data_IF_343536122787
#
_entry.id   IF_343536122787
#
_cell.length_a   1.000
_cell.length_b   1.000
_cell.length_c   1.000
_cell.angle_alpha   90.00
_cell.angle_beta   90.00
_cell.angle_gamma   90.00
#
_symmetry.space_group_name_H-M   'P 1'
#
loop_
_entity.id
_entity.type
_entity.pdbx_description
1 polymer ?
#
# COMPACT_ATOMS: atom_id res chain seq x y z
N UNK A 1 15.71 -3.37 -33.88
CA UNK A 1 15.54 -4.26 -32.55
C UNK A 1 15.79 -3.84 -31.06
N UNK A 2 14.79 -2.84 -30.78
CA UNK A 2 14.90 -1.68 -29.49
C UNK A 2 13.30 -1.02 -29.56
N UNK A 3 12.06 -2.54 -29.92
CA UNK A 3 11.16 -1.86 -29.59
C UNK A 3 9.86 -2.98 -29.27
N UNK A 4 10.30 -3.64 -28.22
CA UNK A 4 9.30 -4.68 -27.68
C UNK A 4 9.74 -4.55 -25.75
N UNK A 5 9.70 -4.05 -25.22
CA UNK A 5 9.72 -4.35 -24.22
C UNK A 5 9.00 -2.52 -23.31
N UNK A 6 7.74 -2.05 -23.40
CA UNK A 6 6.83 -0.92 -22.61
C UNK A 6 5.67 -2.03 -22.71
N UNK A 7 6.02 -2.39 -21.48
CA UNK A 7 4.67 -2.82 -20.41
C UNK A 7 3.44 -1.78 -20.29
N UNK A 8 2.31 -2.21 -20.76
CA UNK A 8 1.70 -1.06 -20.55
C UNK A 8 0.94 -0.72 -18.79
N UNK A 9 1.45 0.01 -18.64
CA UNK A 9 1.30 0.62 -17.52
C UNK A 9 0.33 1.97 -18.27
N UNK A 10 -1.52 1.24 -17.76
CA UNK A 10 -2.38 2.49 -18.49
C UNK A 10 -1.66 3.76 -17.62
N UNK A 11 -1.54 4.67 -18.67
CA UNK A 11 -1.55 6.28 -18.29
C UNK A 11 -2.80 6.70 -18.05
N UNK A 12 -3.03 7.08 -16.53
CA UNK A 12 -4.17 7.26 -16.19
C UNK A 12 -4.04 9.37 -16.71
N UNK A 13 -5.41 9.51 -17.27
CA UNK A 13 -5.12 11.08 -17.96
C UNK A 13 -5.02 11.45 -17.20
N UNK A 14 -4.28 12.61 -17.00
CA UNK A 14 -3.34 13.94 -16.05
C UNK A 14 -4.67 14.80 -16.14
N UNK A 15 -5.81 14.28 -15.39
CA UNK A 15 -6.52 15.63 -14.93
C UNK A 15 -5.85 16.53 -13.73
N UNK A 16 -5.21 17.38 -14.39
CA UNK A 16 -4.59 18.50 -13.37
C UNK A 16 -3.62 18.59 -12.24
N UNK A 17 -3.05 17.01 -12.45
CA UNK A 17 -2.32 16.63 -11.73
C UNK A 17 -1.02 17.24 -12.26
N UNK A 18 0.18 17.65 -11.76
CA UNK A 18 1.61 17.89 -12.31
C UNK A 18 2.12 16.79 -12.83
N UNK A 19 3.27 16.54 -13.73
CA UNK A 19 4.29 15.61 -13.52
C UNK A 19 5.13 15.40 -12.68
N UNK A 20 4.63 14.09 -12.14
CA UNK A 20 5.38 13.57 -10.86
C UNK A 20 7.36 14.46 -11.39
N UNK A 21 8.18 14.80 -10.23
CA UNK A 21 9.59 15.23 -10.81
C UNK A 21 10.49 14.21 -10.37
N UNK A 22 11.53 13.36 -10.72
CA UNK A 22 12.00 12.44 -10.24
C UNK A 22 13.38 12.74 -9.92
N UNK A 23 14.30 12.59 -8.96
CA UNK A 23 15.89 12.19 -8.84
C UNK A 23 16.31 11.05 -8.14
N UNK A 24 17.34 10.99 -8.86
CA UNK A 24 18.79 9.85 -8.32
C UNK A 24 18.64 9.86 -7.10
N UNK A 25 18.81 9.01 -5.90
CA UNK A 25 19.21 8.85 -4.91
C UNK A 25 20.21 7.77 -4.15
N UNK A 26 20.62 7.08 -3.68
CA UNK A 26 21.48 6.16 -3.24
C UNK A 26 20.50 5.48 -2.84
N UNK A 27 20.14 4.22 -2.21
CA UNK A 27 19.78 3.60 -0.97
C UNK A 27 20.63 2.70 -0.38
N UNK A 28 22.01 2.52 -1.28
CA UNK A 28 23.13 1.42 -0.18
C UNK A 28 24.21 1.89 -1.10
N UNK A 29 25.40 1.89 -0.03
CA UNK A 29 26.85 2.06 -0.50
C UNK A 29 27.24 0.89 -1.16
N UNK A 30 27.47 1.08 -2.68
CA UNK A 30 28.17 -0.29 -3.21
C UNK A 30 29.43 -0.93 -2.91
N UNK A 31 30.54 0.13 -2.72
CA UNK A 31 31.93 -0.42 -1.81
C UNK A 31 31.94 -1.39 0.12
N UNK A 32 30.44 -0.86 0.52
CA UNK A 32 29.97 -2.09 1.51
C UNK A 32 29.86 -3.17 1.10
N UNK A 33 28.62 -3.54 0.21
CA UNK A 33 28.28 -4.38 -0.67
C UNK A 33 29.25 -5.50 -1.45
N UNK A 34 30.46 -4.86 -2.16
CA UNK A 34 31.96 -5.59 -2.38
C UNK A 34 32.44 -6.27 -1.61
N UNK A 35 32.71 -5.15 -0.10
CA UNK A 35 33.53 -6.00 0.49
C UNK A 35 33.16 -7.23 1.49
N UNK A 36 31.87 -6.96 1.21
CA UNK A 36 31.00 -8.34 1.74
C UNK A 36 31.10 -9.58 1.04
N UNK A 37 30.72 -9.27 -0.23
CA UNK A 37 30.97 -10.28 -1.26
C UNK A 37 32.30 -10.62 -1.45
N UNK A 38 33.41 -10.03 -1.31
CA UNK A 38 34.80 -10.52 -1.81
C UNK A 38 35.04 -11.67 -0.35
N UNK A 39 34.47 -10.56 1.02
CA UNK A 39 34.55 -11.83 2.41
C UNK A 39 33.95 -13.28 2.40
N UNK A 40 32.84 -13.17 1.78
CA UNK A 40 32.08 -14.66 1.89
C UNK A 40 32.60 -15.15 0.59
N UNK A 41 33.50 -15.26 -0.72
CA UNK A 41 33.94 -15.42 -1.60
C UNK A 41 35.47 -16.15 -0.91
N UNK A 42 36.11 -15.48 -0.01
CA UNK A 42 37.40 -16.02 0.93
C UNK A 42 36.89 -16.87 1.61
N UNK A 43 36.18 -17.32 2.16
CA UNK A 43 35.46 -18.02 2.96
C UNK A 43 35.05 -19.60 2.49
N UNK A 44 35.03 -19.53 0.89
CA UNK A 44 34.61 -20.75 0.34
C UNK A 44 33.08 -20.40 -0.36
N UNK A 45 33.02 -21.35 -1.03
CA UNK A 45 31.20 -21.82 -1.67
C UNK A 45 30.84 -22.86 -1.08
N UNK A 46 30.57 -22.18 0.61
CA UNK A 46 29.40 -23.15 0.76
C UNK A 46 28.07 -22.65 0.90
N UNK A 47 26.84 -23.86 -0.11
CA UNK A 47 25.75 -23.69 -0.57
C UNK A 47 25.03 -22.61 0.73
N UNK A 48 25.52 -22.69 1.53
CA UNK A 48 24.59 -21.83 2.77
C UNK A 48 24.62 -20.18 2.47
N UNK A 49 25.50 -20.15 2.08
CA UNK A 49 26.00 -18.56 1.54
C UNK A 49 25.74 -17.97 -0.15
N UNK A 50 25.54 -18.85 -1.27
CA UNK A 50 24.92 -18.86 -2.34
C UNK A 50 24.09 -17.98 -2.65
N UNK A 51 22.98 -17.60 -1.63
CA UNK A 51 21.40 -16.77 -1.76
C UNK A 51 22.02 -15.36 -1.38
N UNK A 52 22.47 -15.50 -0.26
CA UNK A 52 23.53 -13.73 0.10
C UNK A 52 24.62 -13.31 -1.01
N UNK A 53 25.38 -14.21 -1.39
CA UNK A 53 26.59 -13.90 -2.85
C UNK A 53 25.43 -13.35 -3.90
N UNK A 54 24.23 -14.20 -3.95
CA UNK A 54 23.43 -13.73 -5.26
C UNK A 54 22.98 -12.37 -5.60
N UNK A 55 22.67 -12.01 -4.28
CA UNK A 55 21.71 -11.23 -3.67
C UNK A 55 23.02 -9.39 -3.47
N UNK A 56 24.59 -9.84 -3.35
CA UNK A 56 25.03 -9.03 -3.23
C UNK A 56 25.17 -8.84 -5.24
N UNK A 57 25.78 -9.85 -5.14
CA UNK A 57 25.90 -9.43 -6.96
C UNK A 57 24.34 -8.70 -7.51
N UNK A 58 23.06 -9.22 -7.47
CA UNK A 58 22.30 -8.24 -7.98
C UNK A 58 22.14 -7.23 -7.28
N UNK A 59 22.14 -6.52 -6.75
CA UNK A 59 22.32 -5.50 -5.94
C UNK A 59 23.87 -4.01 -6.71
N UNK A 60 24.57 -5.10 -6.85
CA UNK A 60 26.27 -4.05 -7.78
C UNK A 60 25.72 -4.28 -9.32
N UNK A 61 24.61 -5.55 -9.83
CA UNK A 61 23.94 -5.65 -11.17
C UNK A 61 23.24 -4.16 -11.59
N UNK A 62 22.71 -3.80 -10.45
CA UNK A 62 21.17 -2.73 -10.28
C UNK A 62 21.40 -1.82 -9.71
N UNK A 63 23.16 -1.51 -9.36
CA UNK A 63 23.45 0.05 -8.60
C UNK A 63 22.78 0.32 -7.63
N UNK A 64 23.38 1.67 -6.86
CA UNK A 64 22.94 1.47 -5.47
C UNK A 64 21.68 3.09 -6.00
N UNK A 65 20.79 3.39 -7.45
CA UNK A 65 20.40 4.62 -7.31
C UNK A 65 19.17 4.19 -7.52
N UNK A 66 18.06 4.57 -6.85
CA UNK A 66 16.79 4.68 -7.34
C UNK A 66 16.14 6.17 -7.60
N UNK A 67 15.00 5.91 -8.01
CA UNK A 67 13.96 7.45 -8.31
C UNK A 67 13.40 7.82 -6.83
N UNK A 68 13.64 8.82 -6.55
CA UNK A 68 12.78 9.59 -5.41
C UNK A 68 11.95 10.59 -5.80
N UNK A 69 10.72 10.51 -6.11
CA UNK A 69 10.21 10.79 -6.46
C UNK A 69 8.79 11.85 -6.11
N UNK A 70 8.21 13.38 -6.62
CA UNK A 70 7.65 13.59 -5.62
C UNK A 70 6.44 14.82 -6.93
N UNK A 71 5.65 15.64 -6.76
CA UNK A 71 4.49 15.97 -7.81
C UNK A 71 5.09 16.56 -7.91
N UNK A 72 5.04 17.70 -9.15
CA UNK A 72 5.61 19.01 -9.45
C UNK A 72 5.13 20.40 -8.83
N UNK A 73 3.79 19.82 -8.52
CA UNK A 73 3.22 20.87 -7.84
C UNK A 73 2.29 20.63 -6.68
N UNK A 74 1.45 21.49 -5.68
CA UNK A 74 0.09 21.00 -5.05
C UNK A 74 -0.53 20.35 -5.80
N UNK A 75 -0.94 19.51 -6.54
CA UNK A 75 -2.21 18.80 -6.83
C UNK A 75 -3.43 19.08 -6.72
N UNK A 76 -3.93 18.66 -7.63
CA UNK A 76 -6.01 19.20 -7.62
C UNK A 76 -6.21 18.00 -6.62
N UNK A 77 -6.25 17.84 -5.44
CA UNK A 77 -6.94 16.83 -4.55
C UNK A 77 -8.44 16.49 -4.86
N UNK A 78 -9.11 17.33 -5.57
CA UNK A 78 -10.77 17.39 -5.63
C UNK A 78 -10.75 15.93 -5.67
N UNK A 79 -10.86 15.67 -6.59
CA UNK A 79 -11.05 13.90 -7.14
C UNK A 79 -10.86 13.07 -6.24
N UNK A 80 -9.58 13.14 -5.25
CA UNK A 80 -9.20 12.38 -3.96
C UNK A 80 -9.82 12.27 -2.86
N UNK A 81 -10.49 13.70 -2.43
CA UNK A 81 -11.26 14.03 -1.28
C UNK A 81 -12.77 13.35 -1.71
N UNK A 82 -13.46 13.78 -3.59
CA UNK A 82 -14.52 12.75 -3.74
C UNK A 82 -14.51 11.27 -3.50
N UNK A 83 -13.88 10.99 -4.23
CA UNK A 83 -13.31 9.42 -3.54
C UNK A 83 -13.03 9.18 -2.24
N UNK A 84 -12.75 9.46 -1.47
CA UNK A 84 -12.45 9.53 -0.38
C UNK A 84 -12.51 10.07 0.88
N UNK A 85 -14.28 10.61 1.03
CA UNK A 85 -14.29 11.65 1.61
C UNK A 85 -14.48 11.36 2.93
N UNK A 86 -14.21 10.65 3.59
CA UNK A 86 -14.18 10.44 4.92
C UNK A 86 -12.49 10.39 5.42
N UNK A 87 -11.74 10.36 4.52
CA UNK A 87 -10.12 10.61 4.55
C UNK A 87 -9.72 12.48 4.39
N UNK A 88 -10.38 13.28 4.82
CA UNK A 88 -10.24 14.81 4.43
C UNK A 88 -8.93 15.08 5.04
N UNK A 89 -9.12 14.39 6.72
CA UNK A 89 -7.54 15.11 7.48
C UNK A 89 -6.23 14.64 7.15
N UNK A 90 -6.39 12.83 6.37
CA UNK A 90 -4.87 12.47 6.41
C UNK A 90 -4.60 13.11 4.55
N UNK A 91 -5.62 12.93 3.77
CA UNK A 91 -5.22 14.12 2.79
C UNK A 91 -5.17 15.66 2.88
N UNK A 92 -5.82 16.36 3.75
CA UNK A 92 -4.54 17.53 4.04
C UNK A 92 -3.31 17.86 4.35
N UNK A 93 -3.45 16.74 5.12
CA UNK A 93 -1.87 16.51 5.86
C UNK A 93 -1.07 15.99 4.68
N UNK A 94 -1.15 15.07 3.99
CA UNK A 94 -0.40 15.17 2.18
C UNK A 94 -0.28 16.15 1.69
N UNK A 95 -1.27 16.99 1.18
CA UNK A 95 -1.40 18.24 0.56
C UNK A 95 0.10 19.46 1.61
N UNK A 96 -0.05 19.63 3.00
CA UNK A 96 0.57 20.42 3.37
C UNK A 96 2.08 20.41 3.30
N UNK A 97 2.49 18.84 3.37
CA UNK A 97 3.62 18.28 2.91
C UNK A 97 4.17 18.51 1.63
N UNK A 98 2.89 17.89 0.70
CA UNK A 98 3.44 18.66 -0.53
C UNK A 98 3.85 19.71 -0.91
N UNK A 99 2.83 21.22 -0.60
CA UNK A 99 3.54 22.13 -0.45
C UNK A 99 4.13 22.54 0.06
N UNK A 100 4.91 21.91 0.81
CA UNK A 100 6.21 22.28 1.67
C UNK A 100 7.39 22.06 0.45
N UNK A 101 7.48 20.75 0.04
CA UNK A 101 8.44 20.13 -0.59
C UNK A 101 8.23 20.32 -2.30
N UNK A 102 7.15 21.40 -2.60
CA UNK A 102 6.87 21.76 -4.02
C UNK A 102 8.35 22.92 -4.54
N UNK A 103 8.19 23.94 -3.63
CA UNK A 103 9.78 25.11 -4.08
C UNK A 103 10.74 24.89 -3.53
N UNK A 104 11.09 23.69 -2.80
CA UNK A 104 12.53 23.13 -3.13
C UNK A 104 13.33 22.43 -3.35
N UNK A 105 14.32 22.12 -2.87
CA UNK A 105 15.27 20.51 -3.86
C UNK A 105 15.25 19.91 -3.11
N UNK A 106 14.32 19.70 -1.74
CA UNK A 106 13.88 18.74 -1.33
C UNK A 106 13.07 17.16 -1.35
N UNK A 107 13.52 16.09 -1.34
CA UNK A 107 12.33 15.25 -1.48
C UNK A 107 11.54 15.42 -0.71
N UNK A 108 10.10 15.02 -1.04
CA UNK A 108 8.59 14.61 -0.16
C UNK A 108 8.85 13.71 0.95
N UNK A 109 9.03 14.51 2.22
CA UNK A 109 8.93 13.63 3.40
C UNK A 109 7.68 14.02 4.30
N UNK A 110 7.23 12.50 4.06
CA UNK A 110 5.51 12.73 5.40
C UNK A 110 5.97 11.89 6.54
N UNK A 111 5.39 12.20 7.24
CA UNK A 111 5.17 12.19 8.77
C UNK A 111 4.67 10.50 8.48
N UNK A 112 5.11 9.40 9.30
CA UNK A 112 4.68 8.28 9.08
C UNK A 112 2.57 8.26 9.50
N UNK A 113 2.14 7.91 9.11
CA UNK A 113 0.40 7.92 8.92
C UNK A 113 0.13 6.30 9.84
N UNK A 114 -0.69 6.53 10.64
CA UNK A 114 -1.75 5.83 11.65
C UNK A 114 -3.31 5.87 10.72
N UNK A 115 -3.83 4.93 10.19
CA UNK A 115 -5.50 5.43 9.90
C UNK A 115 -5.74 4.26 10.80
N UNK A 116 -6.49 4.84 11.80
CA UNK A 116 -7.34 4.19 13.15
C UNK A 116 -8.65 3.81 12.32
N UNK A 117 -9.45 2.81 12.20
CA UNK A 117 -11.34 2.75 12.46
C UNK A 117 -11.30 1.66 11.48
N UNK A 118 -12.75 1.75 11.90
CA UNK A 118 -13.72 0.37 11.81
C UNK A 118 -12.83 -0.54 10.11
N UNK A 119 -12.86 -1.85 10.47
CA UNK A 119 -12.36 -2.46 9.17
C UNK A 119 -13.38 -2.50 8.34
N UNK A 120 -12.82 -2.40 6.48
CA UNK A 120 -13.66 -2.27 5.41
C UNK A 120 -14.14 -0.36 4.93
N UNK A 121 -13.70 0.44 5.56
CA UNK A 121 -14.01 1.76 5.44
C UNK A 121 -13.27 2.60 3.97
N UNK A 122 -11.69 1.73 4.00
CA UNK A 122 -10.92 2.11 2.86
C UNK A 122 -9.78 2.33 3.18
N UNK A 123 -8.82 1.70 4.52
CA UNK A 123 -7.68 2.35 4.68
C UNK A 123 -6.54 2.33 3.61
N UNK A 124 -6.53 0.25 3.12
CA UNK A 124 -5.24 0.19 2.15
C UNK A 124 -6.34 0.71 0.96
N UNK A 125 -6.97 1.31 0.30
CA UNK A 125 -7.41 1.53 -0.76
C UNK A 125 -7.05 3.38 -0.68
N UNK A 126 -7.27 4.02 0.74
CA UNK A 126 -5.96 5.34 0.81
C UNK A 126 -4.38 5.68 0.04
N UNK A 127 -4.12 4.47 0.62
CA UNK A 127 -2.80 4.04 0.68
C UNK A 127 -2.33 3.71 -0.74
N UNK A 128 -2.82 2.89 -1.69
CA UNK A 128 -2.86 3.43 -2.82
C UNK A 128 -2.87 4.08 -3.91
N UNK A 129 -4.35 5.19 -3.74
CA UNK A 129 -4.68 6.03 -4.69
C UNK A 129 -3.67 7.44 -4.09
N UNK A 130 -2.67 7.18 -2.64
CA UNK A 130 -1.68 8.17 -2.82
C UNK A 130 -0.53 8.19 -3.53
N UNK A 131 -0.17 6.73 -3.29
CA UNK A 131 1.27 6.46 -4.19
C UNK A 131 0.46 6.49 -5.91
N UNK A 132 -0.20 6.54 -6.06
CA UNK A 132 -0.59 6.70 -7.57
C UNK A 132 -0.85 8.01 -7.76
N UNK A 133 -1.33 9.21 -6.87
CA UNK A 133 -1.10 10.57 -7.12
C UNK A 133 0.60 11.22 -7.06
N UNK A 134 1.37 10.11 -5.97
CA UNK A 134 2.60 10.59 -5.80
C UNK A 134 3.64 10.18 -6.92
N UNK A 135 3.20 9.36 -7.60
CA UNK A 135 3.96 9.08 -8.66
C UNK A 135 5.04 7.80 -8.08
N UNK A 136 4.57 6.77 -7.30
CA UNK A 136 5.25 5.78 -6.68
C UNK A 136 4.54 4.79 -6.77
N UNK A 137 5.73 3.21 -5.95
CA UNK A 137 4.71 2.33 -6.08
C UNK A 137 4.71 2.11 -4.12
N UNK A 138 3.44 1.14 -4.32
CA UNK A 138 3.26 0.52 -3.19
C UNK A 138 3.63 -0.60 -2.48
N UNK A 139 3.95 -1.03 -1.77
CA UNK A 139 4.19 -2.23 -1.06
C UNK A 139 3.26 -2.39 0.49
N UNK A 140 2.14 -3.87 -0.03
CA UNK A 140 1.55 -4.13 1.19
C UNK A 140 2.19 -5.80 2.49
N UNK A 141 2.13 -4.71 3.56
CA UNK A 141 2.64 -6.04 4.60
C UNK A 141 1.54 -6.31 5.28
N UNK A 142 0.81 -7.52 5.23
CA UNK A 142 -0.11 -7.38 6.31
C UNK A 142 0.38 -8.45 7.53
N UNK A 143 0.12 -7.67 8.40
CA UNK A 143 0.89 -7.83 9.90
C UNK A 143 -0.48 -9.32 10.29
N UNK A 144 -1.50 -9.57 10.07
CA UNK A 144 -2.49 -10.44 10.64
C UNK A 144 -2.11 -12.41 10.01
N UNK A 145 -1.23 -11.73 8.73
CA UNK A 145 -0.77 -13.09 7.97
C UNK A 145 0.51 -13.73 8.77
N UNK A 146 0.94 -12.98 9.35
CA UNK A 146 2.39 -13.15 9.91
C UNK A 146 2.56 -13.50 11.49
N UNK A 147 3.51 -14.86 11.44
CA UNK A 147 3.83 -15.67 12.42
C UNK A 147 5.18 -15.54 13.16
N UNK A 148 6.05 -14.60 12.21
CA UNK A 148 7.30 -14.38 12.35
C UNK A 148 7.44 -12.67 12.18
N UNK A 149 8.35 -12.00 13.12
CA UNK A 149 8.86 -10.75 12.93
C UNK A 149 9.83 -10.18 11.75
N UNK A 150 10.53 -11.21 11.40
CA UNK A 150 11.27 -11.18 9.74
C UNK A 150 10.67 -10.17 8.90
N UNK A 151 9.29 -10.22 8.60
CA UNK A 151 9.09 -9.88 7.23
C UNK A 151 9.21 -8.68 6.76
N UNK A 152 9.72 -7.53 7.70
CA UNK A 152 9.87 -6.16 7.47
C UNK A 152 11.41 -6.17 7.46
N UNK A 153 12.12 -6.81 8.42
CA UNK A 153 13.73 -6.90 8.33
C UNK A 153 14.23 -7.79 7.56
N UNK A 154 13.64 -8.71 7.04
CA UNK A 154 14.52 -9.94 6.87
C UNK A 154 14.71 -11.12 8.09
N UNK A 155 15.09 -11.98 7.67
CA UNK A 155 15.52 -13.34 8.77
C UNK A 155 16.89 -13.87 8.33
N UNK A 156 17.66 -13.78 9.51
CA UNK A 156 18.90 -14.11 9.32
C UNK A 156 19.90 -15.16 8.46
N UNK A 157 20.62 -14.38 7.80
CA UNK A 157 21.23 -15.53 6.50
C UNK A 157 21.36 -17.01 6.65
N UNK A 158 21.74 -17.02 8.15
CA UNK A 158 22.13 -18.43 8.67
C UNK A 158 21.37 -19.61 9.04
N UNK A 159 20.14 -18.98 8.37
CA UNK A 159 18.69 -20.39 8.27
C UNK A 159 18.15 -20.94 7.44
N UNK A 160 18.13 -21.98 7.63
CA UNK A 160 17.45 -22.23 5.88
C UNK A 160 16.30 -21.66 5.30
N UNK A 161 16.43 -21.18 4.15
CA UNK A 161 14.95 -20.69 3.49
C UNK A 161 14.78 -19.20 3.88
N UNK A 162 15.78 -18.20 4.84
CA UNK A 162 16.52 -17.32 5.24
C UNK A 162 16.07 -16.33 3.60
N UNK A 163 15.33 -15.29 3.76
CA UNK A 163 15.29 -13.93 2.69
C UNK A 163 15.34 -12.54 3.42
N UNK A 164 15.73 -11.52 2.48
CA UNK A 164 15.60 -9.80 2.62
C UNK A 164 14.81 -10.12 2.86
N UNK A 165 13.96 -9.01 3.94
CA UNK A 165 13.07 -8.31 4.43
C UNK A 165 12.13 -7.62 3.29
N UNK A 166 10.84 -6.71 3.08
CA UNK A 166 10.10 -6.03 2.37
C UNK A 166 10.43 -4.80 2.26
N UNK A 167 10.82 -4.23 3.55
CA UNK A 167 11.80 -2.96 3.12
C UNK A 167 12.93 -3.23 2.24
N UNK A 168 13.89 -3.69 2.73
CA UNK A 168 14.88 -4.01 1.86
C UNK A 168 14.79 -4.46 0.23
N UNK A 169 13.36 -5.52 -0.10
CA UNK A 169 13.25 -5.51 -1.48
C UNK A 169 12.59 -4.57 -1.85
N UNK A 170 11.33 -3.99 -1.02
CA UNK A 170 11.21 -2.26 -1.93
C UNK A 170 12.55 -1.90 -2.36
N UNK A 171 13.32 -1.53 -1.56
CA UNK A 171 14.50 -0.33 -1.82
C UNK A 171 14.97 -0.88 -3.24
N UNK A 172 15.77 -2.08 -3.20
CA UNK A 172 17.01 -3.15 -3.59
C UNK A 172 16.77 -3.41 -4.97
N UNK A 173 14.85 -4.07 -4.89
CA UNK A 173 14.61 -4.53 -6.11
C UNK A 173 13.40 -3.78 -6.54
N UNK A 174 12.72 -2.49 -6.22
CA UNK A 174 11.72 -2.01 -6.98
C UNK A 174 12.49 -0.60 -7.50
N UNK A 175 12.13 0.13 -8.08
CA UNK A 175 12.89 1.47 -8.69
C UNK A 175 12.86 2.98 -7.87
N UNK A 176 12.13 2.66 -7.14
CA UNK A 176 12.13 3.84 -6.33
C UNK A 176 12.55 3.71 -4.69
N UNK A 177 13.18 4.93 -4.17
CA UNK A 177 13.56 5.59 -2.90
C UNK A 177 12.72 5.76 -1.71
N UNK A 178 11.54 6.18 -2.54
CA UNK A 178 10.61 6.76 -1.63
C UNK A 178 9.38 5.97 -1.78
N UNK A 179 9.09 4.77 -2.08
CA UNK A 179 8.06 4.12 -2.21
C UNK A 179 6.80 4.00 -0.77
N UNK A 180 5.60 3.56 -1.09
CA UNK A 180 4.50 3.55 0.26
C UNK A 180 4.58 2.61 0.30
N UNK A 181 4.92 1.88 2.08
CA UNK A 181 4.63 1.03 2.64
C UNK A 181 3.51 1.00 3.43
N UNK A 182 2.44 -0.19 2.96
CA UNK A 182 1.23 -0.67 3.67
C UNK A 182 1.63 -1.39 4.90
N UNK A 183 1.50 -0.91 6.01
CA UNK A 183 1.60 -2.02 6.73
C UNK A 183 0.31 -2.34 7.47
N UNK A 184 -0.44 -3.62 7.08
CA UNK A 184 -2.14 -3.80 7.34
C UNK A 184 -2.04 -4.31 8.84
N UNK A 185 -3.13 -3.65 9.07
CA UNK A 185 -3.44 -4.79 10.30
C UNK A 185 -2.80 -4.98 11.46
N UNK A 186 -1.86 -3.30 11.86
CA UNK A 186 -0.70 -3.43 13.10
C UNK A 186 -1.20 -3.47 14.12
N UNK A 187 -2.29 -3.97 14.68
CA UNK A 187 -2.97 -4.12 15.88
C UNK A 187 -3.02 -5.32 15.86
N UNK A 188 -3.24 -6.40 15.02
CA UNK A 188 -3.00 -7.59 14.82
C UNK A 188 -1.73 -8.26 14.99
N UNK A 189 -0.69 -7.92 15.11
CA UNK A 189 0.87 -8.27 15.47
C UNK A 189 0.37 -9.47 16.42
N UNK A 190 1.07 -10.83 16.22
CA UNK A 190 1.43 -11.51 17.54
C UNK A 190 2.11 -10.84 18.43
N UNK A 191 1.78 -10.89 19.51
CA UNK A 191 2.23 -10.27 21.22
C UNK A 191 3.09 -11.34 21.86
N UNK A 192 2.82 -12.49 21.37
CA UNK A 192 3.38 -13.46 22.11
C UNK A 192 4.88 -14.30 20.98
N UNK A 193 4.94 -13.58 20.38
CA UNK A 193 6.05 -14.07 19.52
C UNK A 193 7.64 -14.39 20.15
N UNK A 194 8.46 -15.10 19.47
CA UNK A 194 9.64 -15.18 20.01
C UNK A 194 10.15 -14.21 19.52
N UNK A 195 9.46 -13.62 18.46
CA UNK A 195 9.87 -12.50 17.62
C UNK A 195 9.14 -11.74 17.73
N UNK A 196 9.78 -10.26 18.21
CA UNK A 196 8.95 -8.87 17.83
C UNK A 196 8.25 -8.67 16.68
N UNK A 197 7.20 -8.63 16.18
CA UNK A 197 7.01 -8.81 14.29
C UNK A 197 6.66 -6.64 14.72
N UNK A 198 6.87 -6.34 15.46
CA UNK A 198 6.87 -4.70 15.51
C UNK A 198 8.23 -4.23 15.63
N UNK A 199 9.55 -5.29 15.74
CA UNK A 199 10.55 -4.76 16.18
C UNK A 199 11.18 -3.75 15.09
N UNK A 200 11.16 -4.11 14.34
CA UNK A 200 11.94 -3.17 12.94
C UNK A 200 11.47 -1.66 12.75
N UNK A 201 9.90 -1.60 13.42
CA UNK A 201 9.26 0.25 13.28
C UNK A 201 9.92 0.46 14.25
N UNK A 202 10.87 0.04 15.09
CA UNK A 202 11.28 1.54 15.94
C UNK A 202 12.13 2.12 15.15
N UNK A 203 13.18 1.44 14.42
CA UNK A 203 14.38 2.09 13.55
C UNK A 203 13.28 2.60 12.04
N UNK A 204 12.63 1.92 11.59
CA UNK A 204 12.12 2.36 10.84
C UNK A 204 11.50 3.52 10.42
N UNK A 205 10.56 3.86 11.34
CA UNK A 205 9.46 5.05 11.14
C UNK A 205 10.30 6.11 11.88
N UNK A 206 11.39 6.40 12.23
CA UNK A 206 12.62 7.56 12.73
C UNK A 206 13.58 7.86 11.13
N UNK A 207 13.62 9.27 10.56
CA UNK A 207 14.06 9.63 9.68
C UNK A 207 15.51 9.14 9.87
N UNK A 208 16.44 9.24 11.13
CA UNK A 208 17.66 9.26 11.29
C UNK A 208 18.32 7.83 11.35
N UNK A 209 17.22 7.01 11.68
CA UNK A 209 17.79 5.67 12.48
C UNK A 209 17.59 5.02 11.05
N UNK A 210 16.22 5.46 10.37
CA UNK A 210 16.16 5.00 8.98
C UNK A 210 17.30 5.08 7.88
N UNK A 211 17.65 6.02 7.92
CA UNK A 211 18.82 6.30 7.08
C UNK A 211 20.16 5.19 6.92
N UNK A 212 20.43 4.42 8.32
CA UNK A 212 20.83 2.87 7.90
C UNK A 212 20.78 1.95 8.66
N UNK A 213 19.35 1.83 8.47
CA UNK A 213 18.53 0.64 8.42
C UNK A 213 19.59 -0.80 8.02
N UNK A 214 19.81 -1.65 8.84
CA UNK A 214 20.41 -2.78 8.13
C UNK A 214 19.24 -4.12 8.09
N UNK A 215 19.01 -4.53 6.76
CA UNK A 215 18.61 -6.09 6.68
C UNK A 215 19.17 -7.07 7.35
N UNK A 216 18.54 -7.79 8.53
CA UNK A 216 19.03 -9.30 8.83
C UNK A 216 19.37 -9.82 8.09
N UNK A 217 19.25 -10.21 7.03
CA UNK A 217 19.25 -11.20 5.50
C UNK A 217 20.29 -11.25 5.05
N UNK A 218 20.87 -9.78 4.37
CA UNK A 218 21.46 -9.12 3.74
C UNK A 218 22.94 -8.53 4.52
N UNK A 219 22.77 -7.94 5.94
CA UNK A 219 23.57 -7.51 6.49
C UNK A 219 24.28 -6.02 5.97
N UNK A 220 23.55 -5.38 5.12
CA UNK A 220 24.04 -4.21 4.56
C UNK A 220 23.31 -3.12 5.02
N UNK A 221 23.84 -2.17 5.08
CA UNK A 221 22.92 -0.41 5.32
C UNK A 221 22.40 -0.14 4.24
N UNK A 222 20.90 0.45 4.44
CA UNK A 222 19.89 0.57 3.12
C UNK A 222 19.28 2.24 3.67
N UNK A 223 19.34 2.83 2.72
CA UNK A 223 18.37 3.80 3.22
C UNK A 223 16.93 4.23 3.14
N UNK A 224 16.55 3.51 4.05
CA UNK A 224 15.11 3.75 3.91
C UNK A 224 14.14 5.20 4.23
N UNK A 225 14.92 6.01 4.92
CA UNK A 225 14.54 7.40 5.16
C UNK A 225 13.08 7.94 4.75
N UNK A 226 13.48 7.60 3.46
CA UNK A 226 12.70 8.04 2.69
C UNK A 226 11.17 7.49 2.03
N UNK A 227 11.20 6.31 2.99
CA UNK A 227 10.16 5.45 2.60
C UNK A 227 8.87 6.24 2.88
N UNK A 228 7.49 6.33 2.71
CA UNK A 228 6.28 6.97 2.91
C UNK A 228 5.84 5.45 3.86
N UNK A 229 5.30 5.95 5.11
CA UNK A 229 4.53 4.66 6.02
C UNK A 229 3.36 5.16 6.29
N UNK A 230 2.52 3.78 5.67
CA UNK A 230 1.05 4.11 5.77
C UNK A 230 0.61 2.82 7.12
N UNK A 231 0.57 2.88 8.13
CA UNK A 231 -0.15 1.82 9.00
C UNK A 231 -1.96 2.04 9.09
N UNK A 232 -2.01 0.65 8.83
CA UNK A 232 -3.75 0.44 9.37
C UNK A 232 -3.99 -0.18 10.70
N UNK A 233 -4.87 0.28 11.57
CA UNK A 233 -5.35 -0.73 12.53
C UNK A 233 -6.87 -0.17 12.87
N UNK A 234 -7.80 -1.46 13.69
CA UNK A 234 -8.91 -1.04 14.28
C UNK A 234 -8.72 -0.70 15.51
N UNK A 235 -8.15 -1.17 15.89
CA UNK A 235 -7.79 -0.95 17.80
C UNK A 235 -6.18 -0.41 17.96
N UNK A 236 -6.25 1.07 18.60
CA UNK A 236 -4.80 1.64 19.05
C UNK A 236 -4.30 0.51 19.89
N UNK A 237 -4.86 0.38 21.38
CA UNK A 237 -4.89 -0.11 22.25
C UNK A 237 -3.75 -1.78 22.41
N UNK A 238 -3.41 -1.85 20.87
CA UNK A 238 -3.04 -3.29 20.69
C UNK A 238 -1.55 -2.93 20.19
N UNK A 239 -1.24 -1.63 20.01
CA UNK A 239 0.03 -0.59 19.20
C UNK A 239 0.66 -0.07 20.30
N UNK A 240 1.85 -0.88 20.53
CA UNK A 240 3.29 -0.22 21.89
C UNK A 240 3.06 1.41 21.51
N UNK A 241 2.89 1.69 22.26
CA UNK A 241 2.95 3.42 22.48
C UNK A 241 4.22 3.93 21.77
N UNK A 242 5.22 3.20 22.41
CA UNK A 242 6.82 4.00 21.34
C UNK A 242 6.43 4.06 19.87
N UNK A 243 5.80 3.30 19.49
CA UNK A 243 5.61 3.06 18.08
C UNK A 243 4.47 4.26 17.11
N UNK A 244 3.25 4.44 18.17
CA UNK A 244 2.56 5.02 18.11
C UNK A 244 3.11 6.95 18.21
N UNK A 245 3.86 6.99 19.23
CA UNK A 245 4.34 8.14 19.14
C UNK A 245 5.36 8.71 18.09
N UNK A 246 5.24 7.76 17.33
CA UNK A 246 6.17 7.58 16.07
C UNK A 246 6.00 8.29 14.46
N UNK A 247 4.24 8.24 14.40
CA UNK A 247 3.18 8.06 13.58
C UNK A 247 2.26 9.65 13.79
N UNK A 248 1.64 10.07 12.92
CA UNK A 248 0.22 10.84 12.98
C UNK A 248 -0.86 9.73 12.95
N UNK A 249 -1.85 9.87 14.04
CA UNK A 249 -2.93 9.12 14.18
C UNK A 249 -3.99 9.94 13.36
N UNK A 250 -5.03 9.84 12.76
CA UNK A 250 -5.81 9.37 11.82
C UNK A 250 -7.15 8.83 12.02
N UNK A 251 -8.09 9.41 12.97
CA UNK A 251 -9.61 8.51 12.94
C UNK A 251 -10.47 8.58 11.78
N UNK A 252 -10.67 7.50 11.44
CA UNK A 252 -11.02 7.20 9.83
C UNK A 252 -12.32 6.72 10.52
N UNK A 253 -13.39 7.93 10.86
CA UNK A 253 -14.89 7.38 10.51
C UNK A 253 -15.34 6.67 9.27
N UNK A 254 -16.66 6.02 10.04
CA UNK A 254 -17.53 5.55 8.37
C UNK A 254 -17.89 6.53 7.84
N UNK A 255 -18.09 6.59 6.41
CA UNK A 255 -18.59 8.01 5.53
C UNK A 255 -19.68 7.94 5.83
N UNK A 256 -20.71 9.37 6.10
CA UNK A 256 -22.27 9.47 6.13
C UNK A 256 -22.73 9.08 4.81
N UNK A 257 -24.05 9.38 4.94
CA UNK A 257 -25.21 8.65 4.14
C UNK A 257 -24.72 9.45 2.74
N UNK A 258 -24.56 10.38 2.31
CA UNK A 258 -24.28 10.96 1.40
C UNK A 258 -22.39 10.85 0.80
N UNK A 259 -21.84 10.56 1.38
CA UNK A 259 -20.57 10.09 1.29
C UNK A 259 -20.63 8.95 0.59
N UNK A 260 -21.33 7.89 1.23
CA UNK A 260 -21.43 6.52 0.92
C UNK A 260 -22.29 6.50 -0.41
N UNK A 261 -23.28 7.87 -0.62
CA UNK A 261 -23.78 6.92 -2.04
C UNK A 261 -22.77 7.70 -3.01
N UNK A 262 -22.06 8.86 -2.90
CA UNK A 262 -20.86 8.78 -4.00
C UNK A 262 -19.84 8.10 -4.30
N UNK A 263 -19.23 7.29 -2.68
CA UNK A 263 -18.54 6.10 -3.10
C UNK A 263 -19.65 5.19 -3.79
N UNK A 264 -20.61 4.82 -3.58
CA UNK A 264 -21.00 3.56 -3.90
C UNK A 264 -21.36 3.68 -5.94
N UNK A 265 -21.51 5.05 -5.95
CA UNK A 265 -21.70 5.40 -7.36
C UNK A 265 -20.19 5.72 -8.11
N UNK A 266 -19.49 5.47 -7.58
CA UNK A 266 -17.76 5.40 -7.83
C UNK A 266 -17.35 3.82 -8.44
N UNK A 267 -17.77 3.55 -6.99
CA UNK A 267 -17.64 1.91 -7.34
C UNK A 267 -17.97 1.09 -8.52
N UNK A 268 -19.36 1.81 -8.41
CA UNK A 268 -20.12 1.28 -9.86
C UNK A 268 -19.67 1.55 -11.21
N UNK A 269 -19.28 2.81 -11.34
CA UNK A 269 -18.44 3.22 -12.58
C UNK A 269 -16.55 2.59 -12.78
N UNK A 270 -16.57 2.40 -11.55
CA UNK A 270 -15.04 1.84 -11.55
C UNK A 270 -15.06 0.26 -11.92
N UNK A 271 -16.10 -0.93 -11.65
CA UNK A 271 -16.35 -1.73 -11.73
C UNK A 271 -16.61 -1.92 -12.95
N UNK A 272 -17.69 -0.72 -13.99
CA UNK A 272 -17.82 -0.52 -15.39
C UNK A 272 -16.70 -0.67 -16.07
N UNK A 273 -15.95 0.16 -16.13
CA UNK A 273 -14.66 0.42 -16.73
C UNK A 273 -13.54 -0.51 -16.89
N UNK A 274 -13.93 -1.16 -15.42
CA UNK A 274 -12.67 -2.61 -15.42
C UNK A 274 -12.76 -3.83 -15.94
N UNK A 275 -14.18 -3.53 -16.87
CA UNK A 275 -14.51 -5.36 -17.37
C UNK A 275 -15.51 -4.93 -18.90
N UNK A 276 -15.01 -5.32 -19.84
CA UNK A 276 -15.58 -5.41 -20.89
C UNK A 276 -17.26 -5.32 -21.36
N UNK A 277 -17.78 -6.00 -20.65
CA UNK A 277 -19.25 -5.85 -20.42
C UNK A 277 -19.62 -4.88 -19.63
N UNK A 278 -18.75 -4.08 -18.83
CA UNK A 278 -19.27 -2.78 -18.64
C UNK A 278 -20.16 -1.95 -19.57
N UNK A 279 -19.63 -1.76 -20.80
CA UNK A 279 -20.35 -0.98 -21.42
C UNK A 279 -21.80 -1.40 -22.13
N UNK A 280 -22.16 -2.44 -21.71
CA UNK A 280 -23.84 -2.40 -22.09
C UNK A 280 -24.40 -2.48 -20.63
N UNK A 281 -23.81 -1.45 -19.77
CA UNK A 281 -24.98 -1.03 -18.64
C UNK A 281 -24.89 0.67 -18.76
N UNK A 282 -25.56 1.43 -17.83
CA UNK A 282 -26.17 2.99 -18.25
C UNK A 282 -24.34 3.32 -17.52
N UNK A 283 -24.32 4.72 -17.59
CA UNK A 283 -23.17 5.64 -16.68
C UNK A 283 -23.16 5.58 -15.28
N UNK A 284 -24.94 5.60 -14.64
CA UNK A 284 -24.94 5.70 -13.54
C UNK A 284 -26.49 5.04 -12.98
N UNK A 285 -26.03 4.76 -11.98
CA UNK A 285 -26.76 3.96 -11.09
C UNK A 285 -28.25 4.74 -10.46
N UNK A 286 -29.51 4.50 -10.27
CA UNK A 286 -30.47 5.29 -9.92
C UNK A 286 -30.62 5.88 -8.71
N UNK A 287 -31.15 6.49 -7.97
CA UNK A 287 -31.09 6.91 -6.30
C UNK A 287 -31.50 5.84 -5.78
N UNK A 288 -32.17 4.66 -6.23
CA UNK A 288 -33.05 3.99 -5.17
C UNK A 288 -31.95 2.80 -5.18
N UNK A 289 -31.17 2.57 -5.59
CA UNK A 289 -30.14 1.57 -5.96
C UNK A 289 -29.00 1.82 -5.15
N UNK A 290 -28.27 3.77 -5.06
CA UNK A 290 -27.80 4.62 -4.29
C UNK A 290 -28.07 3.80 -2.53
N UNK A 291 -29.72 4.56 -2.55
CA UNK A 291 -30.26 4.43 -1.02
C UNK A 291 -29.78 2.76 -0.39
N UNK A 292 -30.11 1.66 -1.35
CA UNK A 292 -29.67 0.66 -0.93
C UNK A 292 -28.56 0.24 -0.54
N UNK A 293 -27.71 0.37 -1.15
CA UNK A 293 -26.09 0.60 -0.97
C UNK A 293 -25.24 1.60 0.14
N UNK A 294 -25.84 2.52 0.46
CA UNK A 294 -25.15 3.75 1.13
C UNK A 294 -25.38 3.10 2.60
N UNK A 295 -25.44 2.45 3.07
CA UNK A 295 -25.62 1.50 4.58
C UNK A 295 -24.33 0.42 4.36
N UNK A 296 -24.35 0.03 3.43
CA UNK A 296 -22.62 -1.00 3.28
C UNK A 296 -21.51 -0.46 3.34
N UNK A 297 -20.90 -0.89 4.07
CA UNK A 297 -19.37 -1.35 3.60
C UNK A 297 -18.93 -1.17 2.23
N UNK A 298 -17.75 -0.05 1.89
CA UNK A 298 -17.23 -0.20 0.48
C UNK A 298 -17.13 -1.90 -0.13
N UNK A 299 -16.48 -2.35 0.80
CA UNK A 299 -16.66 -3.73 0.19
C UNK A 299 -17.64 -4.72 -0.14
N UNK A 300 -18.82 -4.69 0.85
CA UNK A 300 -20.06 -5.06 0.65
C UNK A 300 -21.00 -4.53 -0.50
N UNK A 301 -20.32 -3.22 -0.72
CA UNK A 301 -21.25 -2.17 -1.67
C UNK A 301 -20.88 -2.98 -2.81
N UNK A 302 -19.54 -3.46 -3.24
CA UNK A 302 -18.61 -3.76 -4.65
C UNK A 302 -18.97 -5.65 -4.64
N UNK A 303 -19.23 -6.12 -3.22
CA UNK A 303 -19.88 -7.67 -4.11
C UNK A 303 -21.74 -7.53 -4.16
N UNK A 304 -22.39 -6.18 -3.73
CA UNK A 304 -23.29 -6.60 -4.35
C UNK A 304 -23.70 -5.82 -5.76
N UNK A 305 -22.70 -5.12 -5.65
CA UNK A 305 -22.70 -4.09 -7.22
C UNK A 305 -22.91 -5.61 -8.12
N UNK A 306 -21.54 -6.44 -8.07
CA UNK A 306 -21.01 -7.16 -8.80
C UNK A 306 -22.29 -8.63 -8.85
N UNK A 307 -23.33 -8.96 -8.09
CA UNK A 307 -23.93 -9.81 -7.89
C UNK A 307 -25.37 -8.68 -8.69
N UNK A 308 -25.65 -7.71 -8.37
CA UNK A 308 -26.46 -6.34 -9.29
C UNK A 308 -26.09 -6.55 -10.72
N UNK A 309 -24.67 -6.64 -11.30
CA UNK A 309 -24.62 -6.54 -12.79
C UNK A 309 -25.10 -8.14 -13.08
N UNK A 310 -24.40 -9.37 -12.92
CA UNK A 310 -24.98 -10.49 -12.69
C UNK A 310 -26.68 -10.45 -12.90
N UNK A 311 -27.13 -10.35 -11.92
CA UNK A 311 -28.67 -10.52 -12.42
C UNK A 311 -29.78 -9.85 -13.16
N UNK A 312 -29.24 -7.99 -13.82
CA UNK A 312 -29.65 -7.55 -14.24
C UNK A 312 -29.19 -8.31 -15.77
N UNK A 313 -27.83 -8.34 -15.85
CA UNK A 313 -27.32 -8.98 -17.20
C UNK A 313 -28.63 -10.57 -17.49
N UNK A 314 -28.88 -11.29 -16.60
CA UNK A 314 -29.65 -12.58 -16.58
C UNK A 314 -31.53 -11.98 -17.64
N UNK A 315 -31.50 -11.25 -16.86
CA UNK A 315 -32.94 -10.43 -17.39
C UNK A 315 -32.80 -9.76 -18.49
N UNK A 316 -31.58 -9.60 -19.18
CA UNK A 316 -31.57 -8.49 -20.50
C UNK A 316 -31.38 -7.31 -20.31
N UNK A 317 -31.67 -6.40 -19.24
CA UNK A 317 -31.24 -5.40 -18.36
C UNK A 317 -29.78 -4.57 -18.80
N UNK A 318 -29.93 -3.37 -19.30
CA UNK A 318 -28.88 -2.73 -19.22
C UNK A 318 -28.75 -1.37 -18.05
N UNK A 319 -29.50 -1.82 -17.08
CA UNK A 319 -29.17 -1.19 -16.11
C UNK A 319 -29.65 -2.12 -14.32
N UNK A 320 -29.17 -1.38 -13.13
CA UNK A 320 -29.52 -2.27 -12.27
C UNK A 320 -31.14 -1.73 -11.07
N UNK A 321 -31.80 -2.59 -11.37
CA UNK A 321 -32.63 -1.96 -9.89
C UNK A 321 -32.11 -2.52 -8.85
N UNK A 322 -33.54 -2.16 -7.83
CA UNK A 322 -33.59 -2.67 -6.46
C UNK A 322 -33.48 -4.52 -6.25
N UNK A 323 -34.13 -4.96 -6.85
CA UNK A 323 -34.57 -6.33 -7.09
C UNK A 323 -33.21 -6.97 -7.58
N UNK A 324 -32.24 -6.62 -8.18
CA UNK A 324 -31.19 -6.76 -8.52
C UNK A 324 -29.92 -7.23 -7.28
N UNK A 325 -29.95 -6.14 -6.05
CA UNK A 325 -29.08 -6.74 -5.47
C UNK A 325 -29.56 -7.85 -4.08
N UNK A 326 -28.58 -8.12 -3.19
CA UNK A 326 -28.83 -8.98 -2.43
C UNK A 326 -29.55 -8.34 -1.68
N UNK A 327 -30.65 -9.38 -0.85
CA UNK A 327 -31.71 -8.69 -0.24
C UNK A 327 -30.65 -9.00 1.45
N UNK A 328 -30.53 -8.12 1.81
CA UNK A 328 -29.48 -8.24 3.30
C UNK A 328 -31.27 -8.89 4.41
N UNK A 329 -30.84 -9.79 4.36
CA UNK A 329 -31.28 -10.69 5.63
C UNK A 329 -30.34 -11.10 6.23
N UNK A 330 -30.35 -11.16 7.71
CA UNK A 330 -29.05 -11.61 8.75
C UNK A 330 -28.80 -12.84 7.65
N UNK A 331 -27.25 -12.95 7.76
CA UNK A 331 -26.52 -13.99 7.34
C UNK A 331 -26.89 -15.47 8.43
N UNK A 332 -27.83 -16.30 7.76
CA UNK A 332 -27.78 -17.21 8.21
C UNK A 332 -26.82 -18.18 8.33
N UNK A 333 -26.00 -17.76 9.27
CA UNK A 333 -24.65 -19.11 8.99
C UNK A 333 -25.37 -20.41 9.47
N UNK A 334 -25.59 -21.05 8.02
CA UNK A 334 -25.44 -22.77 7.60
C UNK A 334 -24.09 -23.55 8.24
N UNK A 335 -23.87 -23.18 9.66
CA UNK A 335 -23.32 -24.65 10.43
C UNK A 335 -24.17 -25.67 10.07
N UNK A 336 -23.57 -26.61 8.45
CA UNK A 336 -24.22 -27.89 8.06
C UNK A 336 -22.82 -28.91 8.49
N UNK A 337 -22.23 -28.89 9.91
CA UNK A 337 -22.06 -30.55 9.96
C UNK A 337 -22.95 -31.58 9.26
N UNK A 338 -23.37 -32.50 8.51
CA UNK A 338 -23.81 -33.73 8.45
C UNK A 338 -23.13 -34.44 8.61
N UNK A 339 -23.34 -35.70 9.33
CA UNK A 339 -22.41 -36.77 10.27
C UNK A 339 -21.91 -37.85 8.70
#
# INVERSE_FOLDING_TARGET
LLEAFMSTHSLIPSTGLGLPIARMRAVFQPAEVERKLHSLQAQGSDKEHAALCQTYQRMLERGPERFAVKPSGVPDMASLYDQLPNFTEPLDDVKRHVALSHASADSLELTPMLLLGPPGVGKTHFARLLADMLGTQTSLVPMSAMTAGWLLSGSSSQWKGAKPGKVFQALVDGEYANPVIVVDEIDKAATDAQYDPLGALYSLLEHDTAQSFVDEFAEVAVDASQVIWITTANDERQIPKPILNRMNVFQIEPPDADASRRIAAQLYRSIRNEHDWGRWFVDDLSPDVLDLLAPLPPREMRRALMTGFGNARLEGRDHLTPDDLPRNGPAKTRMGFVQ
#
